data_IF_694685250863
#
_entry.id   IF_694685250863
#
_cell.length_a   1.000
_cell.length_b   1.000
_cell.length_c   1.000
_cell.angle_alpha   90.00
_cell.angle_beta   90.00
_cell.angle_gamma   90.00
#
_symmetry.space_group_name_H-M   'P 1'
#
loop_
_entity.id
_entity.type
_entity.pdbx_description
1 polymer ?
#
# COMPACT_ATOMS: atom_id res chain seq x y z
N UNK A 1 1.63 9.24 -23.16
CA UNK A 1 0.77 9.47 -22.23
C UNK A 1 1.63 10.94 -21.10
N UNK A 2 0.67 11.91 -21.17
CA UNK A 2 1.20 13.09 -19.86
C UNK A 2 2.07 12.88 -18.68
N UNK A 3 2.84 12.84 -18.24
CA UNK A 3 3.64 12.73 -17.14
C UNK A 3 2.75 12.77 -16.04
N UNK A 4 1.95 13.84 -16.15
CA UNK A 4 0.75 13.73 -14.64
C UNK A 4 -0.10 12.43 -14.58
N UNK A 5 -0.86 12.26 -16.23
CA UNK A 5 -1.55 10.73 -16.27
C UNK A 5 -0.64 9.31 -15.49
N UNK A 6 0.36 9.65 -16.21
CA UNK A 6 1.30 8.07 -15.25
C UNK A 6 1.12 8.39 -13.76
N UNK A 7 1.75 9.16 -13.39
CA UNK A 7 1.98 9.70 -12.02
C UNK A 7 0.28 9.44 -11.51
N UNK A 8 -0.92 9.92 -11.72
CA UNK A 8 -2.07 9.87 -11.68
C UNK A 8 -2.16 8.52 -11.44
N UNK A 9 -2.17 7.40 -12.29
CA UNK A 9 -2.02 5.79 -12.33
C UNK A 9 -1.26 5.15 -11.13
N UNK A 10 -0.23 5.57 -10.64
CA UNK A 10 0.58 5.18 -9.83
C UNK A 10 -0.31 5.44 -8.32
N UNK A 11 -0.33 6.58 -8.32
CA UNK A 11 -1.46 6.76 -7.09
C UNK A 11 -2.51 5.94 -7.06
N UNK A 12 -3.22 5.66 -7.89
CA UNK A 12 -4.22 4.80 -7.94
C UNK A 12 -3.88 3.45 -7.64
N UNK A 13 -2.53 2.98 -7.62
CA UNK A 13 -1.76 1.56 -7.72
C UNK A 13 -1.28 1.65 -5.73
N UNK A 14 -0.83 3.00 -5.55
CA UNK A 14 -0.58 3.15 -4.56
C UNK A 14 -1.87 2.93 -3.15
N UNK A 15 -3.09 3.61 -3.61
CA UNK A 15 -4.06 3.16 -2.98
C UNK A 15 -5.03 2.35 -2.57
N UNK A 16 -5.03 1.65 -3.90
CA UNK A 16 -5.33 -0.32 -3.44
C UNK A 16 -4.28 -0.72 -3.01
N UNK A 17 -2.74 -0.53 -2.90
CA UNK A 17 -2.02 -1.06 -2.23
C UNK A 17 -1.88 -1.29 -0.95
N UNK A 18 -2.86 -0.20 -0.37
CA UNK A 18 -2.68 0.60 1.44
C UNK A 18 -4.04 -0.07 1.64
N UNK A 19 -5.37 -0.40 0.50
CA UNK A 19 -6.30 -0.90 0.45
C UNK A 19 -6.00 -2.27 1.27
N UNK A 20 -5.60 -2.74 0.60
CA UNK A 20 -4.90 -4.48 0.09
C UNK A 20 -4.11 -4.66 1.61
N UNK A 21 -3.36 -3.79 2.16
CA UNK A 21 -2.17 -3.93 3.38
C UNK A 21 -3.33 -3.83 4.54
N UNK A 22 -4.27 -3.22 4.66
CA UNK A 22 -5.67 -3.19 5.41
C UNK A 22 -6.31 -4.04 5.74
N UNK A 23 -6.73 -4.99 4.44
CA UNK A 23 -7.25 -6.36 4.01
C UNK A 23 -6.43 -6.68 4.99
N UNK A 24 -5.36 -7.26 4.30
CA UNK A 24 -4.11 -8.41 4.96
C UNK A 24 -4.37 -8.45 6.65
N UNK A 25 -3.92 -6.64 7.31
CA UNK A 25 -3.83 -6.30 8.66
C UNK A 25 -4.56 -7.39 9.37
N UNK A 26 -6.46 -7.25 8.98
CA UNK A 26 -7.62 -7.37 9.30
C UNK A 26 -7.69 -8.95 9.61
N UNK A 27 -6.82 -9.50 7.85
CA UNK A 27 -7.33 -11.03 8.34
C UNK A 27 -6.35 -11.63 9.12
N UNK A 28 -5.26 -11.07 9.53
CA UNK A 28 -4.01 -11.71 10.16
C UNK A 28 -4.75 -11.17 11.57
N UNK A 29 -5.56 -10.21 11.77
CA UNK A 29 -5.74 -9.91 13.80
C UNK A 29 -7.32 -11.14 14.12
N UNK A 30 -7.94 -11.10 13.13
CA UNK A 30 -9.39 -11.12 13.32
C UNK A 30 -9.20 -12.62 12.87
N UNK A 31 -8.79 -13.62 11.80
CA UNK A 31 -9.23 -14.61 11.17
C UNK A 31 -8.41 -15.77 11.60
N UNK A 32 -6.92 -15.25 11.75
CA UNK A 32 -5.46 -15.74 11.67
C UNK A 32 -4.82 -15.82 13.66
N UNK A 33 -5.09 -17.49 13.87
CA UNK A 33 -4.11 -17.17 15.25
C UNK A 33 -2.99 -17.78 15.12
N UNK A 34 -1.52 -17.68 15.78
CA UNK A 34 -0.59 -18.14 15.59
C UNK A 34 0.41 -17.98 15.04
N UNK A 35 1.23 -18.61 13.96
CA UNK A 35 2.40 -18.36 13.36
C UNK A 35 2.06 -18.08 12.30
N UNK A 36 1.11 -18.16 11.63
CA UNK A 36 0.39 -18.07 10.53
C UNK A 36 0.24 -16.21 10.55
N UNK A 37 -0.43 -16.20 11.66
CA UNK A 37 -0.78 -14.75 11.59
C UNK A 37 0.32 -13.76 11.85
N UNK A 38 1.47 -14.05 12.11
CA UNK A 38 2.59 -12.91 12.35
C UNK A 38 3.46 -12.93 10.87
N UNK A 39 3.39 -14.32 10.32
CA UNK A 39 3.55 -13.91 8.41
C UNK A 39 2.89 -13.03 7.67
N UNK A 40 1.33 -13.36 7.68
CA UNK A 40 0.74 -12.50 7.10
C UNK A 40 0.68 -10.70 7.60
N UNK A 41 0.46 -10.72 8.73
CA UNK A 41 1.05 -9.34 9.51
C UNK A 41 2.12 -8.54 9.34
N UNK A 42 3.29 -9.60 8.96
CA UNK A 42 4.86 -9.09 8.27
C UNK A 42 4.80 -8.76 7.15
N UNK A 43 4.40 -9.32 6.33
CA UNK A 43 3.71 -9.28 4.60
C UNK A 43 2.56 -8.12 4.67
N UNK A 44 1.78 -7.85 5.47
CA UNK A 44 0.83 -6.85 5.56
C UNK A 44 1.83 -5.38 6.03
N UNK A 45 2.53 -5.75 7.08
CA UNK A 45 3.41 -4.25 7.41
C UNK A 45 4.23 -3.67 6.29
N UNK A 46 4.71 -5.12 5.08
CA UNK A 46 5.53 -4.28 3.94
C UNK A 46 5.05 -3.49 3.12
N UNK A 47 3.47 -4.46 3.30
CA UNK A 47 2.51 -3.64 1.69
C UNK A 47 2.12 -2.46 2.47
N UNK A 48 2.08 -1.71 4.01
CA UNK A 48 1.54 -0.76 4.20
C UNK A 48 2.91 0.49 4.26
N UNK A 49 3.93 -0.06 4.14
CA UNK A 49 5.54 0.57 3.80
C UNK A 49 5.60 0.85 2.88
N UNK A 50 5.55 0.17 1.98
CA UNK A 50 6.09 0.62 0.71
C UNK A 50 4.70 1.50 -0.23
N UNK A 51 3.32 1.06 0.29
CA UNK A 51 2.49 1.61 -0.18
C UNK A 51 1.97 3.38 0.64
N UNK A 52 2.47 3.74 1.56
CA UNK A 52 2.80 4.72 2.24
C UNK A 52 4.25 5.85 1.34
N UNK A 53 5.15 4.94 1.38
CA UNK A 53 6.17 5.61 0.51
C UNK A 53 5.86 5.94 -0.62
N UNK A 54 4.95 5.13 -1.84
CA UNK A 54 4.83 5.40 -3.42
C UNK A 54 3.52 6.46 -2.95
N UNK A 55 2.75 6.27 -2.11
CA UNK A 55 1.60 7.90 -2.04
C UNK A 55 2.35 8.80 -1.57
N UNK A 56 3.44 8.66 -0.65
CA UNK A 56 4.24 9.92 0.02
C UNK A 56 5.32 10.95 -1.29
N UNK A 57 5.78 9.68 -2.10
CA UNK A 57 6.73 10.31 -3.10
C UNK A 57 5.85 10.81 -3.83
N UNK A 58 4.75 10.41 -4.56
CA UNK A 58 3.51 10.92 -5.64
C UNK A 58 2.91 12.27 -5.06
N UNK A 59 2.12 12.26 -3.90
CA UNK A 59 1.87 13.52 -3.00
C UNK A 59 3.21 14.65 -3.37
N UNK A 60 3.88 14.43 -2.64
CA UNK A 60 5.40 15.48 -2.48
C UNK A 60 5.97 15.82 -3.98
N UNK A 61 5.69 14.76 -5.00
CA UNK A 61 6.38 15.17 -6.36
C UNK A 61 5.51 16.04 -7.38
N UNK A 62 4.02 15.73 -6.83
CA UNK A 62 3.27 16.46 -7.86
C UNK A 62 2.94 15.71 -9.19
N UNK A 63 1.88 16.12 -9.76
CA UNK A 63 1.61 15.76 -11.21
C UNK A 63 2.33 15.88 -12.09
N UNK A 64 2.88 17.15 -11.40
CA UNK A 64 2.90 18.01 -12.43
C UNK A 64 4.87 18.60 -12.57
N UNK A 65 5.31 18.06 -11.18
CA UNK A 65 6.96 18.83 -11.12
C UNK A 65 7.77 17.65 -12.22
#
# INVERSE_FOLDING_TARGET
MSQAMLKMYISFVGMALLLVAIGFILLARYKLKGWLAGVVSLLAYISLIFGSLIIFYIVFSGPSA
#
